data_IF_368627529837
#
_entry.id   IF_368627529837
#
_cell.length_a   1.000
_cell.length_b   1.000
_cell.length_c   1.000
_cell.angle_alpha   90.00
_cell.angle_beta   90.00
_cell.angle_gamma   90.00
#
_symmetry.space_group_name_H-M   'P 1'
#
loop_
_entity.id
_entity.type
_entity.pdbx_description
1 polymer ?
#
# COMPACT_ATOMS: atom_id res chain seq x y z
N UNK A 1 16.98 8.91 11.26
CA UNK A 1 17.20 9.87 12.23
C UNK A 1 16.01 10.46 13.15
N UNK A 2 15.14 10.01 12.00
CA UNK A 2 13.65 10.70 12.37
C UNK A 2 12.67 9.53 13.85
N UNK A 3 13.20 8.48 13.98
CA UNK A 3 12.70 7.38 15.47
C UNK A 3 13.02 8.31 16.50
N UNK A 4 13.64 8.84 16.54
CA UNK A 4 13.88 9.33 18.62
C UNK A 4 13.38 10.39 19.03
N UNK A 5 12.76 11.13 18.30
CA UNK A 5 11.97 12.18 19.07
C UNK A 5 10.54 11.68 19.74
N UNK A 6 11.16 11.43 21.09
CA UNK A 6 9.95 11.05 22.02
C UNK A 6 9.04 12.22 22.00
N UNK A 7 8.57 13.29 21.23
CA UNK A 7 7.84 14.07 21.62
C UNK A 7 5.66 13.08 21.93
N UNK A 8 5.70 13.33 23.22
CA UNK A 8 4.12 12.92 23.09
C UNK A 8 3.08 13.98 23.51
N UNK A 9 2.21 13.44 22.60
CA UNK A 9 0.89 15.00 22.15
C UNK A 9 0.25 14.23 23.24
N UNK A 10 -0.51 15.68 23.47
CA UNK A 10 -1.42 15.73 24.41
C UNK A 10 -2.58 14.94 24.18
N UNK A 11 -3.38 14.34 25.32
CA UNK A 11 -4.67 13.41 24.95
C UNK A 11 -4.23 12.49 25.95
N UNK A 12 -6.18 12.28 26.05
CA UNK A 12 -6.32 11.14 27.32
C UNK A 12 -6.67 9.32 26.44
N UNK A 13 -6.67 8.41 26.62
CA UNK A 13 -6.70 7.53 26.06
C UNK A 13 -8.19 6.66 25.27
N UNK A 14 -9.48 7.87 25.26
CA UNK A 14 -10.30 7.72 24.61
C UNK A 14 -10.23 8.32 23.00
N UNK A 15 -11.49 7.62 22.54
CA UNK A 15 -10.98 8.25 20.63
C UNK A 15 -11.16 9.78 20.68
N UNK A 16 -11.56 9.98 21.86
CA UNK A 16 -11.46 11.85 21.96
C UNK A 16 -10.46 12.63 21.46
N UNK A 17 -9.20 11.71 21.93
CA UNK A 17 -7.59 12.28 21.32
C UNK A 17 -7.38 12.37 20.12
N UNK A 18 -8.08 11.39 18.78
CA UNK A 18 -7.73 11.31 18.19
C UNK A 18 -7.47 12.36 17.23
N UNK A 19 -8.33 13.48 17.12
CA UNK A 19 -8.58 14.85 16.15
C UNK A 19 -7.45 15.80 16.62
N UNK A 20 -6.74 15.82 18.50
CA UNK A 20 -5.80 16.03 18.47
C UNK A 20 -4.19 15.45 17.88
N UNK A 21 -4.30 14.84 18.10
CA UNK A 21 -3.19 13.29 17.37
C UNK A 21 -2.97 14.18 15.95
N UNK A 22 -3.98 14.06 15.22
CA UNK A 22 -4.36 14.93 13.61
C UNK A 22 -3.49 15.83 13.73
N UNK A 23 -4.12 16.79 14.35
CA UNK A 23 -3.23 18.60 14.49
C UNK A 23 -2.28 18.77 14.89
N UNK A 24 -1.03 17.57 15.82
CA UNK A 24 -0.43 17.28 16.02
C UNK A 24 0.79 17.02 15.55
N UNK A 25 0.26 15.91 14.49
CA UNK A 25 1.19 15.00 13.85
C UNK A 25 1.51 15.50 12.80
N UNK A 26 0.18 16.46 12.37
CA UNK A 26 0.32 17.46 10.86
C UNK A 26 1.29 18.31 10.81
N UNK A 27 1.69 18.88 11.92
CA UNK A 27 2.54 20.53 11.98
C UNK A 27 3.91 19.44 11.62
N UNK A 28 4.59 17.71 11.64
CA UNK A 28 6.19 17.81 11.06
C UNK A 28 5.62 17.28 9.47
N UNK A 29 4.72 17.44 8.96
CA UNK A 29 4.45 17.60 7.39
C UNK A 29 5.79 18.73 6.87
N UNK A 30 6.12 19.62 7.74
CA UNK A 30 6.99 20.48 7.01
C UNK A 30 8.59 20.17 7.25
N UNK A 31 9.05 18.66 7.54
CA UNK A 31 10.16 18.26 7.49
C UNK A 31 9.97 16.68 6.76
N UNK A 32 9.01 16.41 5.75
CA UNK A 32 8.92 15.32 4.59
C UNK A 32 9.23 16.56 3.21
N UNK A 33 9.04 15.99 2.40
CA UNK A 33 8.46 16.68 0.92
C UNK A 33 7.96 15.48 -0.04
N UNK A 34 7.06 15.91 -0.81
CA UNK A 34 6.34 15.61 -2.02
C UNK A 34 7.38 14.70 -2.90
N UNK A 35 7.01 13.66 -3.26
CA UNK A 35 7.18 12.86 -4.13
C UNK A 35 8.04 13.47 -5.53
N UNK A 36 8.68 14.51 -5.85
CA UNK A 36 8.88 15.49 -6.71
C UNK A 36 9.54 14.90 -7.67
N UNK A 37 10.32 13.12 -8.02
CA UNK A 37 10.44 12.51 -9.14
C UNK A 37 9.01 11.82 -10.21
N UNK A 38 7.92 12.59 -9.30
CA UNK A 38 7.03 12.38 -10.38
C UNK A 38 6.21 13.55 -10.41
N UNK A 39 6.67 14.47 -11.54
CA UNK A 39 6.07 15.82 -11.60
C UNK A 39 4.75 16.29 -10.89
N UNK A 40 4.08 15.48 -11.44
CA UNK A 40 2.22 15.41 -10.77
C UNK A 40 2.15 15.56 -9.07
N UNK A 41 3.14 14.18 -8.84
CA UNK A 41 2.77 14.47 -7.01
C UNK A 41 3.24 15.56 -6.33
N UNK A 42 4.64 16.34 -7.58
CA UNK A 42 4.83 17.39 -6.42
C UNK A 42 4.28 18.48 -6.67
N UNK A 43 2.83 18.63 -7.35
CA UNK A 43 2.07 19.79 -6.91
C UNK A 43 1.16 19.09 -5.49
N UNK A 44 0.96 18.47 -5.04
CA UNK A 44 0.03 18.51 -3.98
C UNK A 44 0.61 19.11 -2.42
N UNK A 45 -0.73 19.70 -2.35
CA UNK A 45 -0.24 20.21 -0.50
C UNK A 45 0.56 19.78 0.05
N UNK A 46 1.58 19.37 1.03
CA UNK A 46 2.40 19.19 2.00
C UNK A 46 2.25 19.01 3.17
N UNK A 47 1.45 20.22 3.58
CA UNK A 47 0.55 20.19 5.06
C UNK A 47 -0.79 19.40 5.20
N UNK A 48 -1.15 18.48 3.98
CA UNK A 48 -2.49 17.73 4.35
C UNK A 48 -2.12 16.35 5.39
N UNK A 49 -3.05 15.94 6.28
CA UNK A 49 -2.82 15.36 6.76
C UNK A 49 -4.45 14.05 7.28
N UNK A 50 -4.80 13.38 6.62
CA UNK A 50 -6.48 12.82 6.74
C UNK A 50 -6.00 11.41 7.22
N UNK A 51 -6.86 10.60 7.90
CA UNK A 51 -6.80 9.27 8.32
C UNK A 51 -8.75 9.32 8.20
N UNK A 52 -8.95 7.57 7.96
CA UNK A 52 -10.06 7.27 8.38
C UNK A 52 -9.95 5.41 8.39
N UNK A 53 -11.10 5.50 9.69
CA UNK A 53 -11.15 3.78 10.06
C UNK A 53 -12.28 3.22 9.82
N UNK A 54 -12.13 2.39 9.77
CA UNK A 54 -13.66 1.32 9.35
C UNK A 54 -13.74 0.48 10.68
N UNK A 55 -14.55 -0.09 11.61
CA UNK A 55 -14.70 -1.26 12.16
C UNK A 55 -15.60 -2.33 11.18
N UNK A 56 -15.91 -3.44 11.80
CA UNK A 56 -16.65 -4.44 10.85
C UNK A 56 -18.02 -4.46 11.24
N UNK A 57 -18.16 -3.25 12.44
CA UNK A 57 -19.83 -3.08 12.30
C UNK A 57 -20.42 -2.00 11.57
N UNK A 58 -19.27 -1.78 10.53
CA UNK A 58 -19.25 -0.25 9.92
C UNK A 58 -19.33 0.96 10.46
N UNK A 59 -19.13 0.97 11.80
CA UNK A 59 -18.68 2.21 12.36
C UNK A 59 -17.03 3.04 11.51
N UNK A 60 -17.09 4.39 10.94
CA UNK A 60 -16.59 4.95 10.27
C UNK A 60 -16.10 6.30 10.90
N UNK A 61 -14.46 6.56 11.20
CA UNK A 61 -14.27 7.66 12.08
C UNK A 61 -12.90 7.77 10.79
N UNK A 62 -13.52 9.38 10.69
CA UNK A 62 -12.90 10.15 9.76
C UNK A 62 -12.57 11.66 10.35
N UNK A 63 -10.79 12.20 10.02
CA UNK A 63 -10.16 12.88 10.64
C UNK A 63 -9.43 13.88 9.64
N UNK A 64 -9.75 15.12 9.43
CA UNK A 64 -8.30 15.90 8.92
C UNK A 64 -8.71 15.88 7.05
N UNK A 65 -8.10 15.47 6.63
CA UNK A 65 -8.02 15.69 5.17
C UNK A 65 -8.08 14.31 3.99
N UNK A 66 -9.40 13.53 5.50
CA UNK A 66 -9.90 12.41 4.91
C UNK A 66 -10.75 11.99 3.25
N UNK A 67 -10.88 13.32 2.98
CA UNK A 67 -11.54 12.99 1.43
C UNK A 67 -10.82 13.29 0.36
N UNK A 68 -9.79 13.74 0.32
CA UNK A 68 -9.07 14.26 -0.41
C UNK A 68 -8.38 12.98 -1.33
N UNK A 69 -8.52 13.02 -2.64
CA UNK A 69 -8.26 12.01 -3.61
C UNK A 69 -6.84 11.85 -3.62
N UNK A 70 -6.40 10.62 -3.84
CA UNK A 70 -4.75 10.63 -4.18
C UNK A 70 -4.60 9.03 -5.17
N UNK A 71 -3.53 9.15 -5.12
CA UNK A 71 -3.01 7.84 -6.08
C UNK A 71 -2.42 6.52 -5.15
N UNK A 72 -3.22 5.23 -5.83
CA UNK A 72 -2.85 4.30 -4.67
C UNK A 72 -0.97 4.58 -5.03
N UNK A 73 -0.15 4.55 -6.14
CA UNK A 73 1.00 4.39 -6.05
C UNK A 73 1.46 2.76 -5.61
N UNK A 74 2.47 2.58 -4.78
CA UNK A 74 2.83 1.22 -4.37
C UNK A 74 1.81 0.64 -3.40
N UNK A 75 0.48 0.74 -2.70
CA UNK A 75 -0.18 0.23 -2.07
C UNK A 75 -0.85 -0.47 -3.39
N UNK A 76 -1.13 -0.12 -4.47
CA UNK A 76 -2.00 -1.14 -5.85
C UNK A 76 -1.17 -2.18 -6.34
N UNK A 77 0.26 -2.46 -5.38
CA UNK A 77 0.92 -3.70 -5.26
C UNK A 77 0.56 -5.03 -4.51
N UNK A 78 0.18 -4.27 -3.60
CA UNK A 78 -0.97 -5.11 -2.73
C UNK A 78 -2.43 -5.69 -4.05
N UNK A 79 -2.85 -5.00 -3.98
CA UNK A 79 -4.15 -5.25 -4.93
C UNK A 79 -3.83 -6.14 -6.02
N UNK A 80 -2.77 -5.71 -7.26
CA UNK A 80 -2.37 -6.60 -7.81
C UNK A 80 -2.08 -7.88 -7.79
N UNK A 81 -1.31 -8.34 -6.56
CA UNK A 81 -0.77 -9.67 -6.19
C UNK A 81 -1.95 -10.27 -5.79
N UNK A 82 -3.02 -9.96 -5.26
CA UNK A 82 -4.08 -10.75 -5.15
C UNK A 82 -4.64 -11.07 -6.38
N UNK A 83 -5.08 -10.26 -7.06
CA UNK A 83 -5.58 -10.22 -8.06
C UNK A 83 -4.67 -11.38 -9.03
N UNK A 84 -3.69 -11.64 -8.90
CA UNK A 84 -2.50 -12.26 -9.69
C UNK A 84 -3.16 -13.77 -9.56
N UNK A 85 -2.52 -13.69 -7.78
CA UNK A 85 -2.94 -14.70 -7.21
C UNK A 85 -4.52 -15.66 -7.40
N UNK A 86 -5.52 -14.57 -7.30
CA UNK A 86 -6.92 -14.95 -7.33
C UNK A 86 -7.01 -16.12 -8.95
N UNK A 87 -6.64 -14.62 -10.42
CA UNK A 87 -6.70 -15.78 -11.27
C UNK A 87 -5.84 -16.56 -11.86
N UNK A 88 -4.76 -17.02 -11.10
CA UNK A 88 -3.70 -17.75 -11.61
C UNK A 88 -3.31 -18.69 -10.73
N UNK A 89 -3.84 -18.87 -9.42
CA UNK A 89 -3.17 -19.12 -8.09
C UNK A 89 -2.14 -18.64 -7.60
N UNK A 90 -2.22 -19.16 -6.45
CA UNK A 90 -0.83 -18.66 -5.61
C UNK A 90 0.53 -19.69 -6.15
N UNK A 91 0.55 -20.60 -6.11
CA UNK A 91 1.37 -21.37 -7.04
C UNK A 91 2.50 -21.12 -8.27
N UNK A 92 1.29 -20.85 -8.97
CA UNK A 92 2.01 -20.04 -10.73
C UNK A 92 2.54 -18.64 -10.00
N UNK A 93 1.96 -17.69 -8.95
CA UNK A 93 2.53 -16.41 -9.01
C UNK A 93 3.86 -16.77 -8.17
N UNK A 94 3.97 -17.27 -7.71
CA UNK A 94 5.43 -18.04 -6.72
C UNK A 94 6.28 -18.66 -7.20
N UNK A 95 6.00 -19.19 -8.45
CA UNK A 95 7.19 -19.59 -9.41
C UNK A 95 7.49 -18.10 -10.03
N UNK A 96 7.09 -17.16 -10.21
CA UNK A 96 7.91 -16.11 -11.06
C UNK A 96 8.37 -14.55 -10.13
N UNK A 97 8.02 -14.71 -8.72
CA UNK A 97 8.09 -13.60 -7.65
C UNK A 97 8.12 -14.33 -6.26
N UNK A 98 9.12 -14.55 -5.35
CA UNK A 98 9.29 -14.93 -4.20
C UNK A 98 8.59 -14.26 -3.32
N UNK A 99 8.80 -14.30 -2.15
CA UNK A 99 8.50 -13.38 -0.73
C UNK A 99 9.16 -13.04 0.19
N UNK A 100 10.19 -12.88 -0.18
CA UNK A 100 11.71 -12.45 0.83
C UNK A 100 11.76 -11.16 1.05
N UNK A 101 11.38 -10.63 2.43
CA UNK A 101 12.08 -9.07 2.52
C UNK A 101 13.35 -8.94 1.86
N UNK A 102 13.82 -7.72 1.39
CA UNK A 102 15.23 -7.00 0.85
C UNK A 102 15.63 -5.83 2.06
N UNK A 103 16.95 -5.71 2.25
CA UNK A 103 17.23 -4.25 2.75
C UNK A 103 17.38 -3.25 1.65
N UNK A 104 17.61 -3.40 0.61
CA UNK A 104 17.76 -2.89 -0.59
C UNK A 104 16.97 -1.95 -0.75
N UNK A 105 17.16 -0.70 -1.81
CA UNK A 105 15.90 0.34 -2.15
C UNK A 105 14.64 -0.70 -3.34
N UNK A 106 13.71 -0.19 -3.27
CA UNK A 106 12.23 -0.87 -3.65
C UNK A 106 12.43 -0.97 -5.17
N UNK A 107 13.61 -0.12 -5.61
CA UNK A 107 13.80 -0.20 -7.06
C UNK A 107 15.34 -0.53 -7.74
N UNK A 108 15.91 -1.51 -6.43
CA UNK A 108 17.91 -1.99 -6.85
C UNK A 108 17.32 -3.22 -8.13
N UNK A 109 18.46 -2.71 -9.05
CA UNK A 109 18.17 -3.81 -9.75
C UNK A 109 19.32 -5.01 -9.64
N UNK A 110 20.78 -4.32 -8.68
CA UNK A 110 22.05 -4.71 -8.49
C UNK A 110 21.28 -6.09 -7.85
N UNK A 111 20.32 -6.57 -6.75
CA UNK A 111 20.09 -7.60 -6.02
C UNK A 111 19.72 -8.50 -7.08
N UNK A 112 18.55 -8.25 -8.84
CA UNK A 112 18.20 -9.31 -9.48
C UNK A 112 19.46 -9.77 -9.75
N UNK A 113 20.54 -9.14 -10.41
CA UNK A 113 21.57 -9.66 -10.76
C UNK A 113 22.68 -10.49 -10.15
N UNK A 114 22.60 -10.15 -9.11
CA UNK A 114 23.19 -10.94 -7.93
C UNK A 114 22.54 -12.28 -8.03
N UNK A 115 21.12 -12.57 -7.79
CA UNK A 115 20.31 -13.54 -7.79
C UNK A 115 20.38 -14.43 -9.26
N UNK A 116 20.36 -15.86 -9.20
CA UNK A 116 20.46 -16.84 -9.85
C UNK A 116 19.17 -17.58 -9.93
N UNK A 117 17.96 -17.18 -10.27
CA UNK A 117 17.71 -17.32 -12.24
C UNK A 117 17.36 -15.48 -12.07
N UNK A 118 17.62 -14.66 -11.11
CA UNK A 118 17.42 -13.30 -11.25
C UNK A 118 15.32 -12.89 -11.13
N UNK A 119 14.67 -13.84 -9.75
CA UNK A 119 13.59 -13.93 -9.93
C UNK A 119 13.65 -13.08 -8.64
N UNK A 120 12.64 -11.95 -8.89
CA UNK A 120 12.45 -11.05 -7.98
C UNK A 120 12.03 -11.60 -6.60
N UNK A 121 12.36 -10.75 -5.45
CA UNK A 121 12.13 -11.59 -3.94
C UNK A 121 11.17 -11.37 -3.59
N UNK A 122 10.27 -10.27 -4.02
CA UNK A 122 9.00 -9.90 -3.35
C UNK A 122 7.66 -9.08 -4.59
N UNK A 123 6.45 -9.21 -4.23
CA UNK A 123 5.88 -8.08 -5.12
C UNK A 123 5.97 -6.84 -4.24
N UNK A 124 6.26 -6.61 -3.32
CA UNK A 124 6.48 -4.85 -2.59
C UNK A 124 7.40 -4.65 -3.73
N UNK A 125 8.76 -4.46 -4.19
CA UNK A 125 9.46 -4.11 -4.72
C UNK A 125 9.21 -3.77 -6.28
N UNK A 126 9.76 -2.99 -6.86
CA UNK A 126 9.29 -2.83 -7.72
C UNK A 126 9.56 -3.53 -9.05
N UNK A 127 10.66 -4.33 -9.33
CA UNK A 127 10.81 -5.67 -9.88
C UNK A 127 9.45 -6.75 -9.72
N UNK A 128 9.22 -7.14 -8.80
CA UNK A 128 8.34 -7.95 -8.50
C UNK A 128 6.80 -7.75 -8.67
N UNK A 129 6.21 -6.36 -8.68
CA UNK A 129 5.37 -6.00 -9.31
C UNK A 129 5.14 -5.74 -10.40
N UNK A 130 6.03 -5.54 -11.10
CA UNK A 130 6.51 -5.48 -12.66
C UNK A 130 5.93 -7.02 -13.32
N UNK A 131 6.80 -7.83 -12.47
CA UNK A 131 6.47 -9.44 -12.97
C UNK A 131 5.00 -9.21 -12.46
N UNK A 132 4.36 -9.50 -11.34
CA UNK A 132 3.01 -9.58 -10.95
C UNK A 132 1.91 -9.20 -12.30
N UNK A 133 2.13 -7.79 -12.21
CA UNK A 133 1.50 -6.80 -13.23
C UNK A 133 1.12 -7.80 -14.99
N UNK A 134 2.14 -8.34 -15.16
CA UNK A 134 2.28 -9.33 -16.33
C UNK A 134 1.62 -10.62 -16.23
N UNK A 135 1.56 -10.86 -15.01
CA UNK A 135 0.73 -12.39 -14.50
C UNK A 135 -1.32 -11.84 -14.36
N UNK A 136 -1.24 -10.91 -14.30
CA UNK A 136 -2.98 -10.38 -14.04
C UNK A 136 -3.87 -10.86 -15.71
N UNK A 137 -4.85 -11.78 -14.83
CA UNK A 137 -5.54 -12.33 -16.16
C UNK A 137 -5.89 -11.24 -16.93
N UNK A 138 -6.07 -11.71 -18.96
CA UNK A 138 -6.93 -10.58 -19.52
C UNK A 138 -5.63 -11.28 -20.43
N UNK A 139 -6.05 -10.67 -21.63
CA UNK A 139 -5.24 -11.10 -23.10
C UNK A 139 -4.58 -9.46 -23.44
N UNK A 140 -4.84 -8.76 -22.89
CA UNK A 140 -3.91 -7.22 -23.33
C UNK A 140 -4.04 -6.46 -21.81
N UNK A 141 -2.91 -5.28 -21.71
CA UNK A 141 -3.09 -4.35 -21.20
C UNK A 141 -4.94 -3.77 -20.53
N UNK A 142 -5.11 -3.78 -21.49
CA UNK A 142 -6.68 -3.02 -20.67
C UNK A 142 -7.35 -3.81 -20.56
N UNK A 143 -7.57 -5.51 -20.49
CA UNK A 143 -8.02 -6.73 -19.89
C UNK A 143 -7.77 -6.52 -18.42
N UNK A 144 -6.00 -6.35 -18.04
CA UNK A 144 -5.54 -6.36 -17.10
C UNK A 144 -6.10 -5.64 -15.96
N UNK A 145 -6.29 -4.58 -16.67
CA UNK A 145 -6.18 -3.48 -16.10
C UNK A 145 -7.74 -3.51 -15.08
N UNK A 146 -8.69 -3.74 -16.46
CA UNK A 146 -9.88 -3.61 -15.89
C UNK A 146 -10.16 -4.85 -15.10
N UNK A 147 -9.89 -5.97 -15.05
CA UNK A 147 -9.87 -7.23 -14.01
C UNK A 147 -9.48 -6.72 -12.47
N UNK A 148 -8.34 -5.59 -12.65
CA UNK A 148 -7.78 -5.15 -11.25
C UNK A 148 -8.56 -3.98 -10.57
N UNK A 149 -9.52 -3.33 -11.61
CA UNK A 149 -10.47 -1.86 -11.57
C UNK A 149 -11.55 -2.92 -10.59
N UNK A 150 -12.14 -4.19 -11.47
CA UNK A 150 -13.49 -4.50 -10.83
C UNK A 150 -13.14 -5.49 -9.58
N UNK A 151 -12.15 -5.62 -8.96
CA UNK A 151 -11.56 -6.38 -7.85
C UNK A 151 -12.38 -5.20 -6.84
N UNK A 152 -11.35 -3.74 -7.31
CA UNK A 152 -11.44 -2.90 -6.63
C UNK A 152 -12.93 -2.41 -6.50
N UNK A 153 -13.77 -2.44 -7.36
CA UNK A 153 -14.72 -1.93 -7.27
C UNK A 153 -15.89 -3.18 -6.78
N UNK A 154 -15.69 -4.19 -6.45
CA UNK A 154 -16.52 -5.25 -5.66
C UNK A 154 -15.74 -5.10 -3.89
N UNK A 155 -14.35 -4.38 -4.10
CA UNK A 155 -14.06 -4.23 -2.20
C UNK A 155 -14.92 -2.87 -2.12
N UNK A 156 -15.02 -2.11 -2.68
CA UNK A 156 -15.50 -0.46 -2.63
C UNK A 156 -16.78 -0.38 -2.93
N UNK A 157 -16.74 -0.75 -3.20
CA UNK A 157 -18.96 -0.87 -4.37
C UNK A 157 -18.94 0.61 -4.81
N UNK A 158 -17.80 1.42 -5.56
CA UNK A 158 -17.65 1.75 -6.66
C UNK A 158 -16.93 1.60 -7.18
N UNK A 159 -16.53 2.29 -8.48
CA UNK A 159 -15.37 2.01 -9.92
C UNK A 159 -14.30 3.13 -9.38
N UNK A 160 -13.25 3.01 -9.18
CA UNK A 160 -12.33 4.10 -8.92
C UNK A 160 -11.91 4.44 -10.50
N UNK A 161 -11.48 5.83 -10.87
CA UNK A 161 -10.53 6.10 -11.87
C UNK A 161 -9.09 6.07 -11.79
N UNK A 162 -8.62 6.33 -13.03
CA UNK A 162 -7.26 6.76 -13.19
C UNK A 162 -7.10 7.56 -14.00
N UNK A 163 -5.84 8.10 -12.79
CA UNK A 163 -5.57 9.73 -12.97
C UNK A 163 -4.93 9.54 -13.94
N UNK A 164 -5.31 9.91 -15.41
CA UNK A 164 -4.56 10.24 -16.71
C UNK A 164 -3.28 11.09 -16.46
N UNK A 165 -3.14 12.11 -15.87
CA UNK A 165 -1.85 12.95 -15.45
C UNK A 165 -0.93 12.50 -14.83
N UNK A 166 -1.11 11.54 -13.51
CA UNK A 166 0.11 10.76 -13.44
C UNK A 166 0.52 9.90 -13.63
N UNK A 167 -0.64 8.87 -14.53
CA UNK A 167 -0.20 7.83 -15.09
C UNK A 167 0.99 8.45 -16.23
N UNK A 168 0.80 9.45 -17.06
CA UNK A 168 1.45 10.01 -18.52
C UNK A 168 2.51 10.85 -17.50
N UNK A 169 2.97 11.37 -16.09
CA UNK A 169 3.82 12.00 -15.48
C UNK A 169 4.99 10.76 -15.31
N UNK A 170 4.50 9.81 -14.66
CA UNK A 170 5.19 8.45 -14.61
C UNK A 170 5.77 7.78 -15.90
N UNK A 171 5.03 7.88 -16.49
CA UNK A 171 5.14 7.18 -18.07
C UNK A 171 6.50 7.87 -18.26
N UNK A 172 6.47 8.89 -18.66
CA UNK A 172 7.68 9.62 -19.05
C UNK A 172 9.47 9.48 -18.39
N UNK A 173 8.69 9.27 -16.68
CA UNK A 173 9.99 9.38 -16.53
C UNK A 173 10.52 7.85 -15.99
N UNK A 174 9.88 6.62 -16.31
CA UNK A 174 10.02 5.40 -15.92
C UNK A 174 11.48 4.44 -16.32
N UNK A 175 12.40 5.34 -16.52
CA UNK A 175 13.15 5.01 -17.16
C UNK A 175 14.02 3.87 -16.45
N UNK A 176 13.77 3.72 -15.28
CA UNK A 176 14.04 2.73 -13.91
C UNK A 176 13.74 1.74 -13.86
N UNK A 177 11.94 1.65 -13.83
CA UNK A 177 11.07 0.49 -14.14
C UNK A 177 11.33 -0.06 -15.64
N UNK A 178 11.86 0.65 -16.80
CA UNK A 178 12.15 0.20 -18.07
C UNK A 178 13.33 -1.03 -17.88
N UNK A 179 14.18 -0.14 -17.35
CA UNK A 179 15.53 -0.94 -17.17
C UNK A 179 15.21 -2.52 -16.52
N UNK A 180 14.21 -2.49 -14.92
CA UNK A 180 14.25 -3.59 -14.54
C UNK A 180 13.18 -4.83 -15.37
N UNK A 181 12.32 -3.84 -15.89
CA UNK A 181 11.06 -4.67 -16.98
C UNK A 181 12.22 -5.56 -18.40
N UNK A 182 12.92 -5.00 -18.93
CA UNK A 182 14.29 -5.64 -19.75
C UNK A 182 15.13 -6.75 -18.91
N UNK A 183 15.47 -6.39 -17.78
CA UNK A 183 16.30 -7.14 -16.96
C UNK A 183 15.19 -8.92 -17.23
N UNK A 184 13.57 -8.05 -16.29
CA UNK A 184 12.77 -9.50 -16.30
C UNK A 184 12.86 -10.24 -17.38
N UNK A 185 12.75 -9.31 -18.62
CA UNK A 185 12.56 -9.95 -19.96
C UNK A 185 13.29 -11.18 -20.41
N UNK A 186 14.60 -10.42 -20.17
CA UNK A 186 15.96 -11.13 -20.44
C UNK A 186 15.81 -12.67 -19.92
N UNK A 187 15.42 -12.77 -18.03
CA UNK A 187 15.45 -13.73 -17.46
C UNK A 187 14.31 -14.63 -17.21
N UNK A 188 13.46 -14.23 -17.99
CA UNK A 188 11.97 -15.30 -18.26
C UNK A 188 11.19 -14.92 -16.86
N UNK A 189 11.52 -14.24 -16.41
CA UNK A 189 10.46 -13.98 -14.92
C UNK A 189 9.11 -12.60 -15.78
N UNK A 190 9.33 -12.31 -17.30
CA UNK A 190 8.05 -11.09 -17.36
C UNK A 190 6.98 -11.70 -18.63
N UNK A 191 5.89 -12.13 -18.73
CA UNK A 191 5.05 -12.73 -19.47
C UNK A 191 4.83 -11.69 -20.70
N UNK A 192 4.64 -10.43 -20.62
CA UNK A 192 4.27 -9.75 -21.48
C UNK A 192 5.53 -9.04 -22.13
N UNK A 193 5.09 -8.53 -23.28
CA UNK A 193 5.85 -7.16 -23.78
C UNK A 193 6.60 -6.49 -22.88
N UNK A 194 7.93 -5.26 -22.60
CA UNK A 194 8.22 -4.68 -21.96
C UNK A 194 7.11 -3.34 -21.62
N UNK A 195 7.11 -2.62 -22.66
CA UNK A 195 5.86 -1.65 -22.26
C UNK A 195 4.43 -1.56 -22.53
N UNK A 196 3.88 -3.37 -22.90
CA UNK A 196 2.68 -3.74 -22.04
C UNK A 196 2.71 -3.86 -20.28
N UNK A 197 3.79 -4.72 -20.21
CA UNK A 197 4.25 -4.60 -18.60
C UNK A 197 4.01 -3.54 -17.81
N UNK A 198 4.72 -2.47 -17.95
CA UNK A 198 4.93 -1.18 -17.47
C UNK A 198 3.66 -0.30 -17.49
N UNK A 199 2.99 -0.56 -19.09
CA UNK A 199 1.71 0.10 -19.08
C UNK A 199 0.63 -0.02 -17.90
N UNK A 200 0.28 -1.62 -17.68
CA UNK A 200 -0.07 -2.02 -16.16
C UNK A 200 0.72 -1.78 -15.42
N UNK A 201 1.55 -1.75 -14.88
CA UNK A 201 2.08 -1.38 -13.77
C UNK A 201 1.94 0.08 -13.62
N UNK A 202 1.95 1.14 -14.56
CA UNK A 202 1.98 2.57 -14.07
C UNK A 202 0.44 2.87 -14.05
N UNK A 203 -0.46 2.13 -14.37
CA UNK A 203 -2.04 2.64 -14.95
C UNK A 203 -2.32 1.86 -13.08
N UNK A 204 -2.15 0.81 -12.72
CA UNK A 204 -2.61 0.38 -11.69
C UNK A 204 -1.73 1.36 -10.02
N UNK A 205 -0.56 2.02 -10.63
CA UNK A 205 -0.52 2.93 -9.83
C UNK A 205 -0.89 4.56 -9.82
N UNK A 206 -1.47 4.73 -10.83
CA UNK A 206 -2.63 5.92 -10.92
C UNK A 206 -3.94 6.01 -11.10
N UNK A 207 -4.23 4.52 -10.41
CA UNK A 207 -5.49 4.31 -9.82
C UNK A 207 -6.18 5.43 -8.16
N UNK A 208 -7.05 6.26 -8.66
CA UNK A 208 -7.44 7.11 -7.53
C UNK A 208 -8.31 6.50 -6.43
N UNK A 209 -7.80 6.88 -4.99
CA UNK A 209 -8.44 6.54 -4.08
C UNK A 209 -8.59 7.71 -3.08
N UNK A 210 -9.57 7.28 -1.92
CA UNK A 210 -8.84 8.17 -0.48
C UNK A 210 -8.67 7.39 0.40
N UNK A 211 -8.78 7.98 1.88
CA UNK A 211 -8.38 7.17 2.79
C UNK A 211 -9.49 6.03 3.69
N UNK A 212 -10.67 7.06 2.80
CA UNK A 212 -12.15 5.68 3.74
C UNK A 212 -11.98 4.37 2.75
N UNK A 213 -11.65 4.93 1.38
CA UNK A 213 -11.19 3.46 0.33
C UNK A 213 -10.06 1.99 0.76
N UNK A 214 -8.77 2.97 0.90
CA UNK A 214 -8.00 2.14 1.16
C UNK A 214 -8.13 1.60 2.87
N UNK A 215 -8.69 2.07 3.77
CA UNK A 215 -9.02 1.46 4.81
C UNK A 215 -10.14 0.16 4.73
N UNK A 216 -11.48 0.64 3.66
CA UNK A 216 -12.23 -0.55 3.01
C UNK A 216 -11.14 -1.98 2.88
N UNK A 217 -10.54 -1.39 2.09
CA UNK A 217 -9.43 -2.60 1.66
C UNK A 217 -8.56 -3.22 2.70
N UNK A 218 -8.05 -2.42 3.31
CA UNK A 218 -7.79 -2.91 4.87
C UNK A 218 -8.54 -3.44 5.67
N UNK A 219 -9.73 -3.51 5.78
CA UNK A 219 -10.78 -4.07 6.99
C UNK A 219 -10.94 -5.32 6.16
N UNK A 220 -11.68 -5.70 4.80
CA UNK A 220 -11.23 -6.56 4.16
C UNK A 220 -10.51 -7.58 4.21
N UNK A 221 -9.12 -6.86 4.23
CA UNK A 221 -7.66 -7.81 4.54
C UNK A 221 -7.51 -8.74 5.77
N UNK A 222 -8.21 -7.41 7.48
CA UNK A 222 -8.25 -7.74 8.54
C UNK A 222 -8.99 -8.98 9.08
N UNK A 223 -10.10 -8.99 7.82
CA UNK A 223 -10.97 -10.34 8.21
C UNK A 223 -10.86 -11.48 7.41
N UNK A 224 -9.58 -12.08 6.56
CA UNK A 224 -9.24 -12.71 5.71
C UNK A 224 -9.63 -12.76 4.56
N UNK A 225 -9.81 -11.49 4.15
CA UNK A 225 -10.45 -11.21 2.52
C UNK A 225 -11.98 -11.57 2.72
N UNK A 226 -12.89 -11.66 3.92
CA UNK A 226 -13.97 -11.55 4.06
C UNK A 226 -15.03 -9.39 3.89
N UNK A 227 -15.52 -9.16 3.31
CA UNK A 227 -16.11 -8.02 3.86
C UNK A 227 -17.01 -8.27 5.01
N UNK A 228 -17.07 -7.76 5.95
CA UNK A 228 -17.54 -7.62 7.51
C UNK A 228 -19.16 -7.20 7.23
N UNK A 229 -19.13 -6.43 6.52
CA UNK A 229 -20.08 -5.14 6.44
C UNK A 229 -21.23 -5.69 5.38
N UNK A 230 -20.70 -6.21 4.60
CA UNK A 230 -21.39 -7.40 3.25
C UNK A 230 -21.69 -8.71 3.31
N UNK A 231 -20.79 -9.47 4.64
CA UNK A 231 -21.03 -10.73 5.16
C UNK A 231 -20.77 -11.40 3.70
N UNK A 232 -19.45 -11.13 2.93
CA UNK A 232 -19.07 -12.00 1.53
C UNK A 232 -17.98 -11.71 1.57
N UNK A 233 -17.11 -13.13 1.09
CA UNK A 233 -15.91 -13.68 0.85
C UNK A 233 -15.33 -13.06 -0.45
N UNK A 234 -14.51 -11.86 -0.30
CA UNK A 234 -14.39 -11.42 -1.90
C UNK A 234 -13.00 -11.84 -2.39
N UNK A 235 -12.03 -12.08 -1.22
CA UNK A 235 -10.91 -12.46 -1.25
C UNK A 235 -10.40 -14.08 -0.63
N UNK A 236 -9.82 -15.06 -1.32
CA UNK A 236 -9.22 -16.41 -1.03
C UNK A 236 -8.67 -16.07 0.97
N UNK A 237 -8.91 -16.62 1.68
CA UNK A 237 -8.70 -17.08 2.87
C UNK A 237 -6.89 -16.63 2.58
N UNK A 238 -6.46 -17.95 2.26
CA UNK A 238 -4.93 -17.82 1.60
C UNK A 238 -4.21 -16.95 1.13
N UNK A 239 -4.89 -16.06 0.33
CA UNK A 239 -4.59 -15.12 -0.55
C UNK A 239 -4.46 -14.17 0.17
N UNK A 240 -5.37 -13.68 1.10
CA UNK A 240 -5.74 -12.21 2.21
C UNK A 240 -4.26 -12.57 3.20
N UNK A 241 -4.86 -14.54 3.67
CA UNK A 241 -3.44 -14.07 4.53
C UNK A 241 -1.63 -13.87 4.35
N UNK A 242 -1.63 -14.73 3.00
CA UNK A 242 -0.26 -13.94 2.28
C UNK A 242 -0.20 -13.02 2.04
N UNK A 243 -1.07 -12.47 1.58
CA UNK A 243 -0.72 -10.67 1.36
C UNK A 243 -0.43 -9.83 2.81
N UNK A 244 -0.68 -10.18 3.85
CA UNK A 244 -1.12 -9.64 5.30
C UNK A 244 0.44 -10.05 5.85
N UNK A 245 1.02 -11.55 5.44
CA UNK A 245 2.23 -11.11 5.58
C UNK A 245 3.43 -10.64 4.97
N UNK A 246 3.19 -10.35 3.97
CA UNK A 246 4.06 -10.02 3.00
C UNK A 246 3.85 -7.84 3.05
N UNK A 247 2.74 -7.57 3.38
CA UNK A 247 2.09 -6.36 4.11
C UNK A 247 3.05 -5.70 5.23
N UNK A 248 3.37 -7.08 5.99
CA UNK A 248 4.29 -6.62 7.27
C UNK A 248 5.84 -6.89 7.12
N UNK A 249 5.91 -7.63 6.37
CA UNK A 249 7.50 -7.93 6.15
C UNK A 249 8.47 -7.09 5.10
N UNK A 250 7.23 -6.54 3.95
CA UNK A 250 7.88 -5.83 3.30
C UNK A 250 6.59 -5.03 2.77
N UNK A 251 6.22 -4.01 3.85
CA UNK A 251 5.05 -3.14 3.22
C UNK A 251 5.54 -1.62 2.86
N UNK A 252 6.79 -1.75 4.12
CA UNK A 252 6.89 0.34 3.89
C UNK A 252 8.14 0.50 3.75
N UNK A 253 8.61 -0.21 2.49
CA UNK A 253 9.93 -0.10 1.80
C UNK A 253 11.38 -0.54 2.75
N UNK A 254 12.23 0.23 2.66
CA UNK A 254 13.16 -0.08 3.28
C UNK A 254 13.08 0.43 4.92
N UNK A 255 12.02 0.94 5.88
CA UNK A 255 11.78 0.97 6.80
C UNK A 255 10.97 -0.21 7.36
N UNK A 256 10.14 -1.60 6.40
CA UNK A 256 9.51 -2.22 6.93
C UNK A 256 9.81 -3.14 8.17
N UNK A 257 11.21 -3.15 8.70
CA UNK A 257 11.88 -4.02 9.65
C UNK A 257 11.44 -2.97 10.43
N UNK A 258 11.51 -1.54 10.85
CA UNK A 258 11.54 -0.74 11.49
C UNK A 258 10.00 -0.86 12.23
N UNK A 259 9.07 -0.67 11.28
CA UNK A 259 8.02 -0.39 11.23
C UNK A 259 7.32 -1.73 12.00
N UNK A 260 7.51 -3.06 11.50
CA UNK A 260 6.93 -3.82 12.32
C UNK A 260 7.76 -4.13 13.58
N UNK A 261 8.73 -3.59 14.24
CA UNK A 261 8.96 -3.64 15.49
C UNK A 261 8.51 -2.61 16.46
N UNK A 262 8.26 -1.36 15.82
CA UNK A 262 7.52 -0.38 16.70
C UNK A 262 6.16 0.36 16.85
N UNK A 263 5.45 -0.54 15.20
CA UNK A 263 4.15 -0.31 14.72
C UNK A 263 2.95 -1.87 14.97
N UNK A 264 3.90 -2.39 14.83
CA UNK A 264 3.62 -4.30 14.59
C UNK A 264 2.51 -5.10 13.67
N UNK A 265 1.57 -3.69 13.14
CA UNK A 265 0.28 -4.22 12.10
C UNK A 265 0.65 -4.67 10.53
N UNK A 266 0.16 -5.27 10.04
CA UNK A 266 0.41 -5.08 8.06
C UNK A 266 0.12 -3.55 7.97
N UNK A 267 1.00 -3.20 7.28
CA UNK A 267 0.08 -1.77 6.38
C UNK A 267 1.43 -1.69 5.24
N UNK A 268 0.93 -1.31 4.15
CA UNK A 268 1.73 -0.83 2.80
C UNK A 268 1.64 0.82 2.62
N UNK A 269 2.74 1.49 2.34
CA UNK A 269 2.99 2.49 2.03
C UNK A 269 2.84 2.71 0.60
N UNK A 270 2.21 4.37 -0.18
CA UNK A 270 2.49 4.62 -1.44
C UNK A 270 3.29 6.18 -1.13
N UNK A 271 4.19 6.46 -2.41
CA UNK A 271 4.91 7.54 -2.59
C UNK A 271 3.77 8.92 -2.27
N UNK A 272 2.72 8.74 -3.00
CA UNK A 272 1.85 9.62 -2.76
C UNK A 272 1.64 10.26 -1.63
N UNK A 273 2.00 9.58 -0.74
CA UNK A 273 1.33 9.82 1.12
C UNK A 273 0.36 8.82 1.63
N UNK A 274 -0.21 7.98 0.80
CA UNK A 274 -1.27 6.57 1.05
C UNK A 274 -0.65 6.32 1.86
N UNK A 275 -1.21 5.67 2.76
CA UNK A 275 -0.74 4.81 4.04
C UNK A 275 -2.01 3.44 4.13
N UNK A 276 -1.94 2.55 3.64
CA UNK A 276 -3.39 1.38 4.14
C UNK A 276 -2.59 0.40 5.64
N UNK A 277 -3.46 0.17 5.93
CA UNK A 277 -3.03 -0.57 7.34
C UNK A 277 -4.24 -1.35 7.88
N UNK A 278 -4.11 -1.92 8.66
CA UNK A 278 -5.44 -3.18 9.03
C UNK A 278 -4.31 -3.84 10.42
N UNK A 279 -5.79 -3.80 11.19
CA UNK A 279 -5.59 -4.49 12.67
C UNK A 279 -6.46 -5.97 12.51
N UNK A 280 -5.81 -6.67 13.02
CA UNK A 280 -6.75 -8.04 12.86
C UNK A 280 -7.40 -8.57 14.08
N UNK A 281 -8.82 -9.09 14.02
CA UNK A 281 -9.05 -9.40 14.70
C UNK A 281 -7.94 -10.03 16.20
N UNK A 282 -8.24 -9.56 17.49
CA UNK A 282 -8.04 -10.15 18.77
C UNK A 282 -8.18 -11.09 19.80
N UNK A 283 -7.96 -11.49 20.38
CA UNK A 283 -8.98 -12.12 21.44
C UNK A 283 -8.47 -11.14 22.24
N UNK A 284 -8.37 -10.06 22.45
CA UNK A 284 -8.04 -9.22 23.87
C UNK A 284 -8.84 -8.56 24.18
N UNK A 285 -9.33 -8.45 25.62
CA UNK A 285 -10.66 -7.56 26.23
C UNK A 285 -9.76 -6.46 26.47
N UNK A 286 -10.61 -4.90 26.38
CA UNK A 286 -10.37 -3.94 26.33
C UNK A 286 -9.16 -2.84 25.73
N UNK A 287 -9.41 -3.43 24.89
CA UNK A 287 -8.27 -2.33 23.61
C UNK A 287 -9.43 -2.38 22.72
N UNK A 288 -8.87 -1.03 21.76
CA UNK A 288 -9.75 -0.48 20.76
C UNK A 288 -9.50 -1.18 19.38
N UNK A 289 -10.94 -1.37 19.06
CA UNK A 289 -10.52 -2.51 17.63
C UNK A 289 -10.52 -3.70 17.94
N UNK A 290 -10.88 -4.51 18.73
CA UNK A 290 -10.60 -6.01 19.03
C UNK A 290 -11.13 -6.53 18.36
N UNK A 291 -12.30 -6.50 17.32
CA UNK A 291 -12.64 -7.37 16.32
C UNK A 291 -11.69 -7.09 15.20
N UNK A 292 -11.47 -5.89 15.04
CA UNK A 292 -10.08 -5.89 14.01
C UNK A 292 -10.63 -4.36 13.22
N UNK A 293 -9.74 -3.44 12.61
CA UNK A 293 -10.18 -2.54 11.75
C UNK A 293 -9.30 -2.16 9.98
N UNK A 294 -9.71 -1.61 9.72
CA UNK A 294 -9.24 -0.97 8.11
C UNK A 294 -8.63 0.42 8.61
N UNK A 295 -7.42 0.67 8.23
CA UNK A 295 -7.12 1.79 8.64
C UNK A 295 -6.31 2.97 7.39
N UNK A 296 -6.62 3.83 6.74
CA UNK A 296 -6.04 4.57 5.56
C UNK A 296 -6.16 6.21 6.20
N UNK A 297 -4.75 6.28 5.67
CA UNK A 297 -3.35 7.33 6.66
C UNK A 297 -3.60 8.33 5.05
N UNK A 298 -3.55 9.68 4.86
CA UNK A 298 -2.97 10.11 3.58
C UNK A 298 -2.61 11.69 4.50
N UNK A 299 -0.72 11.44 3.64
CA UNK A 299 -0.37 12.89 4.00
C UNK A 299 1.00 12.94 2.91
N UNK A 300 0.89 13.79 2.39
CA UNK A 300 1.79 13.66 1.07
C UNK A 300 3.32 13.79 1.22
N UNK A 301 3.86 14.65 2.72
CA UNK A 301 5.31 14.63 2.55
C UNK A 301 5.91 13.30 3.14
N UNK A 302 6.69 13.07 2.16
CA UNK A 302 7.40 11.91 2.97
C UNK A 302 8.66 11.93 3.46
N UNK A 303 8.64 10.91 3.87
CA UNK A 303 10.71 11.14 4.32
C UNK A 303 11.16 10.43 3.31
N UNK A 304 12.68 9.91 3.74
CA UNK A 304 13.85 9.56 2.73
C UNK A 304 13.77 8.41 1.80
N UNK A 305 13.03 7.31 2.98
CA UNK A 305 12.42 5.77 2.71
C UNK A 305 11.09 6.13 1.69
N UNK A 306 10.33 7.28 1.33
CA UNK A 306 9.05 7.35 0.53
C UNK A 306 7.78 6.85 1.08
N UNK A 307 7.36 7.29 2.60
CA UNK A 307 6.58 7.17 3.89
C UNK A 307 6.22 8.26 4.08
N UNK A 308 4.82 8.50 4.19
CA UNK A 308 3.89 9.72 4.97
C UNK A 308 4.68 9.68 6.36
N UNK A 309 5.53 10.72 6.21
CA UNK A 309 6.54 11.29 7.50
C UNK A 309 5.34 10.99 9.11
N UNK A 310 4.37 12.48 8.54
CA UNK A 310 3.14 12.57 9.57
C UNK A 310 2.26 11.12 9.62
N UNK A 311 2.25 10.89 8.58
CA UNK A 311 1.46 9.17 8.92
C UNK A 311 1.77 8.10 9.73
N UNK A 312 3.13 7.63 9.41
CA UNK A 312 4.34 6.94 10.26
C UNK A 312 4.05 7.61 11.48
N UNK A 313 4.48 8.60 11.95
CA UNK A 313 4.49 8.88 13.28
C UNK A 313 2.78 9.00 14.27
N UNK A 314 1.62 8.99 13.04
CA UNK A 314 0.37 8.86 13.66
C UNK A 314 0.34 7.70 14.07
N UNK A 315 0.70 6.80 12.94
CA UNK A 315 0.69 5.25 13.31
C UNK A 315 0.92 4.66 15.02
N UNK A 316 2.59 4.94 14.89
CA UNK A 316 3.34 4.47 16.16
C UNK A 316 2.39 4.82 17.22
N UNK A 317 2.20 6.15 17.17
CA UNK A 317 1.52 6.83 18.33
C UNK A 317 0.31 6.08 18.48
N UNK A 318 -0.55 5.63 17.51
CA UNK A 318 -1.95 5.04 17.85
C UNK A 318 -1.44 3.33 18.44
N UNK A 319 -0.59 3.04 18.07
CA UNK A 319 -0.32 1.27 18.24
C UNK A 319 0.71 0.99 19.61
N UNK A 320 1.37 2.60 20.39
CA UNK A 320 1.58 2.34 21.19
C UNK A 320 0.56 2.68 22.40
N UNK A 321 0.03 3.79 22.31
CA UNK A 321 -1.61 4.11 22.76
C UNK A 321 -2.81 3.12 22.81
N UNK A 322 -2.90 2.49 22.02
CA UNK A 322 -4.27 1.46 21.79
C UNK A 322 -3.57 0.06 21.51
N UNK A 323 -2.24 -0.42 21.65
CA UNK A 323 -1.72 -1.55 21.81
C UNK A 323 -2.23 -2.61 21.06
N UNK A 324 -2.30 -1.94 20.08
CA UNK A 324 -2.65 -2.34 18.27
C UNK A 324 -1.58 -2.75 17.45
#
# INVERSE_FOLDING_TARGET
MIMNKETQPPGSLQMDGLNEWVAYYRSFAAEGKCAAYIPALAKTNPSELGICIIDPDGTVIKLGDWNVFFTLQSISKVISFMAACIGRSISYVLERVDVEPTGDPFNSIIRLEMHKPGKPFNPMINAGAITVSSLLPGESPQYKIDFLIKLLENMLGKRPAINEEVFRSEWKTAHRNRALAYYLKETGFLELEVEEALEVYLKQCSIEVNTEDIAMIGLILAHDGFHPIRKEQLIPKEVARLTKSLMLTCGMYNSSGKFAAFVGIPAKSGVSGGIMALVPPRNRQEVPFQAGCGIGIYGPAIDEYGNSLAGVMLLRHMAKKWDI
#
